data_IF_921939806291
#
_entry.id   IF_921939806291
#
_cell.length_a   1.000
_cell.length_b   1.000
_cell.length_c   1.000
_cell.angle_alpha   90.00
_cell.angle_beta   90.00
_cell.angle_gamma   90.00
#
_symmetry.space_group_name_H-M   'P 1'
#
loop_
_entity.id
_entity.type
_entity.pdbx_description
1 polymer ?
#
# COMPACT_ATOMS: atom_id res chain seq x y z
N UNK A 1 -1.04 -7.58 -5.96
CA UNK A 1 0.07 -6.31 -6.09
C UNK A 1 0.89 -6.36 -6.53
N UNK A 2 2.14 -6.18 -7.07
CA UNK A 2 3.38 -5.97 -6.39
C UNK A 2 4.35 -7.34 -7.10
N UNK A 3 5.44 -7.10 -7.17
CA UNK A 3 6.76 -7.88 -7.49
C UNK A 3 6.30 -9.40 -6.87
N UNK A 4 6.11 -10.41 -8.30
CA UNK A 4 5.55 -12.00 -7.92
C UNK A 4 6.42 -12.93 -6.90
N UNK A 5 6.00 -13.34 -5.99
CA UNK A 5 7.01 -14.11 -4.59
C UNK A 5 8.38 -13.54 -4.50
N UNK A 6 8.59 -12.04 -4.44
CA UNK A 6 9.96 -11.24 -4.13
C UNK A 6 9.71 -11.67 -2.73
N UNK A 7 9.01 -11.34 -1.78
CA UNK A 7 8.77 -11.84 -0.26
C UNK A 7 9.43 -12.82 -0.08
N UNK A 8 9.10 -14.01 -0.82
CA UNK A 8 9.57 -15.40 -0.48
C UNK A 8 10.89 -15.31 -0.79
N UNK A 9 11.93 -15.01 -1.33
CA UNK A 9 13.29 -14.64 -1.83
C UNK A 9 13.86 -13.59 -0.91
N UNK A 10 13.43 -12.97 -0.33
CA UNK A 10 13.85 -12.09 0.89
C UNK A 10 13.94 -12.73 1.97
N UNK A 11 13.00 -13.11 2.35
CA UNK A 11 12.85 -14.10 3.68
C UNK A 11 13.79 -15.39 3.36
N UNK A 12 13.89 -15.73 2.49
CA UNK A 12 15.09 -16.60 2.57
C UNK A 12 16.26 -16.36 2.40
N UNK A 13 16.87 -15.38 1.63
CA UNK A 13 18.14 -15.15 1.56
C UNK A 13 18.63 -13.75 2.74
N UNK A 14 17.60 -13.08 3.15
CA UNK A 14 18.10 -11.65 3.78
C UNK A 14 18.14 -11.87 5.11
N UNK A 15 18.86 -12.17 5.81
CA UNK A 15 19.54 -12.65 7.05
C UNK A 15 19.17 -10.72 8.22
N UNK A 16 19.89 -9.66 7.50
CA UNK A 16 20.01 -8.85 8.33
C UNK A 16 19.25 -7.74 7.91
N UNK A 17 18.76 -7.77 6.52
CA UNK A 17 17.99 -7.06 5.88
C UNK A 17 16.07 -6.49 6.38
N UNK A 18 15.79 -7.94 6.88
CA UNK A 18 14.68 -8.20 7.34
C UNK A 18 15.04 -8.18 9.22
N UNK A 19 14.12 -7.69 9.46
CA UNK A 19 13.92 -7.39 11.29
C UNK A 19 12.45 -6.98 11.76
N UNK A 20 12.41 -7.45 12.88
CA UNK A 20 10.60 -6.69 13.59
C UNK A 20 11.70 -5.93 14.29
N UNK A 21 10.76 -4.71 14.29
CA UNK A 21 10.85 -3.63 15.21
C UNK A 21 9.82 -3.01 16.38
N UNK A 22 9.49 -2.95 16.93
CA UNK A 22 8.76 -2.25 17.83
C UNK A 22 8.30 -0.65 17.80
N UNK A 23 7.46 -0.38 17.45
CA UNK A 23 6.46 0.86 17.46
C UNK A 23 7.15 1.68 18.23
N UNK A 24 7.79 1.37 19.29
CA UNK A 24 8.19 2.42 20.45
C UNK A 24 9.79 2.95 20.11
N UNK A 25 10.57 2.18 18.88
CA UNK A 25 11.49 2.20 18.53
C UNK A 25 11.50 3.78 17.38
N UNK A 26 10.41 3.89 16.42
CA UNK A 26 9.56 4.67 16.00
C UNK A 26 9.33 6.24 16.39
N UNK A 27 9.57 6.81 18.00
CA UNK A 27 9.43 7.75 18.30
C UNK A 27 9.85 9.09 17.61
N UNK A 28 9.44 10.16 17.28
CA UNK A 28 10.21 11.37 16.69
C UNK A 28 10.40 10.99 15.32
N UNK A 29 9.80 9.92 14.65
CA UNK A 29 9.67 9.85 13.13
C UNK A 29 9.03 10.29 12.20
N UNK A 30 9.02 10.71 11.02
CA UNK A 30 8.22 10.64 10.41
C UNK A 30 8.02 9.56 9.57
N UNK A 31 6.78 9.48 9.03
CA UNK A 31 6.56 7.91 8.74
C UNK A 31 5.58 8.19 7.63
N UNK A 32 5.62 7.79 6.20
CA UNK A 32 4.83 7.96 5.42
C UNK A 32 3.63 6.98 5.18
N UNK A 33 2.64 6.93 5.11
CA UNK A 33 1.61 5.95 4.92
C UNK A 33 0.90 5.74 3.62
N UNK A 34 0.94 4.30 2.99
CA UNK A 34 0.11 4.11 1.23
C UNK A 34 -1.38 4.36 2.12
N UNK A 35 -1.86 5.36 1.98
CA UNK A 35 -3.48 4.77 2.21
C UNK A 35 -4.07 4.09 1.54
N UNK A 36 -3.87 4.24 0.26
CA UNK A 36 -4.80 3.14 -0.98
C UNK A 36 -4.54 1.51 -0.06
N UNK A 37 -3.91 0.91 0.25
CA UNK A 37 -3.55 -0.30 0.87
C UNK A 37 -4.47 -0.52 1.91
N UNK A 38 -4.31 0.52 2.68
CA UNK A 38 -5.27 0.51 4.12
C UNK A 38 -6.70 0.73 3.91
N UNK A 39 -6.93 1.65 3.01
CA UNK A 39 -8.35 1.74 2.22
C UNK A 39 -8.49 0.48 2.13
N UNK A 40 -8.27 0.12 1.19
CA UNK A 40 -8.80 -1.46 0.73
C UNK A 40 -8.62 -2.60 2.36
N UNK A 41 -8.07 -2.21 2.84
CA UNK A 41 -7.75 -2.95 4.12
C UNK A 41 -9.11 -2.39 5.35
N UNK A 42 -9.40 -1.78 5.54
CA UNK A 42 -10.17 -1.57 6.33
C UNK A 42 -11.11 -1.31 6.19
N UNK A 43 -11.94 -0.71 4.39
CA UNK A 43 -13.04 -1.31 4.20
C UNK A 43 -13.65 -2.77 4.06
N UNK A 44 -12.35 -3.65 4.02
CA UNK A 44 -12.89 -5.16 4.01
C UNK A 44 -13.22 -5.35 5.79
N UNK A 45 -12.29 -4.75 6.67
CA UNK A 45 -13.09 -4.97 8.00
C UNK A 45 -14.50 -4.57 8.38
N UNK A 46 -14.78 -3.29 7.47
CA UNK A 46 -16.30 -2.63 7.48
C UNK A 46 -16.86 -1.47 7.97
N UNK A 47 -14.75 -0.85 8.68
CA UNK A 47 -15.27 0.44 9.33
C UNK A 47 -14.17 1.08 9.42
N UNK A 48 -14.10 1.43 8.62
CA UNK A 48 -12.55 2.27 7.44
C UNK A 48 -13.08 3.50 8.37
N UNK A 49 -13.64 4.38 8.40
CA UNK A 49 -12.97 5.79 9.63
C UNK A 49 -12.65 5.32 10.23
N UNK A 50 -13.69 4.31 11.47
CA UNK A 50 -12.90 4.31 12.45
C UNK A 50 -11.52 3.19 12.83
N UNK A 51 -11.15 2.68 11.94
CA UNK A 51 -9.70 1.85 11.49
C UNK A 51 -8.58 3.18 11.50
N UNK A 52 -8.79 3.71 10.69
CA UNK A 52 -8.33 4.88 10.48
C UNK A 52 -8.12 6.17 11.73
N UNK A 53 -9.10 6.21 12.31
CA UNK A 53 -9.13 6.88 14.01
C UNK A 53 -7.97 6.30 14.74
N UNK A 54 -8.03 4.90 14.65
CA UNK A 54 -7.41 4.22 15.48
C UNK A 54 -5.96 3.98 15.45
N UNK A 55 -5.54 4.06 13.42
CA UNK A 55 -4.27 3.96 12.95
C UNK A 55 -3.46 5.19 13.74
N UNK A 56 -4.45 6.10 13.19
CA UNK A 56 -3.90 8.57 14.06
C UNK A 56 -3.56 8.22 15.09
N UNK A 57 -4.85 7.53 16.35
CA UNK A 57 -4.64 7.26 17.65
C UNK A 57 -2.77 6.88 17.66
N UNK A 58 -3.03 5.29 17.48
CA UNK A 58 -1.56 4.14 17.66
C UNK A 58 -0.32 4.92 17.12
N UNK A 59 0.01 5.70 16.43
CA UNK A 59 0.86 6.34 15.66
C UNK A 59 1.45 7.95 16.67
N UNK A 60 -0.03 8.41 16.75
CA UNK A 60 0.59 9.45 17.82
C UNK A 60 0.79 8.92 19.13
N UNK A 61 -0.09 7.87 19.85
CA UNK A 61 0.03 8.39 20.74
C UNK A 61 1.85 7.29 21.49
N UNK A 62 2.47 7.00 19.87
CA UNK A 62 4.14 6.24 20.47
C UNK A 62 4.96 7.48 19.64
N UNK A 63 4.47 8.79 19.16
CA UNK A 63 5.14 9.73 19.28
C UNK A 63 5.66 10.20 17.53
N UNK A 64 4.57 9.23 16.90
CA UNK A 64 5.20 9.25 15.63
C UNK A 64 4.29 10.49 15.01
N UNK A 65 4.71 10.62 13.53
CA UNK A 65 4.31 12.45 13.09
C UNK A 65 4.06 11.11 11.75
N UNK A 66 2.78 10.65 11.20
CA UNK A 66 2.10 10.25 10.19
C UNK A 66 1.72 11.41 8.92
N UNK A 67 2.43 10.11 7.95
CA UNK A 67 2.00 11.84 6.40
C UNK A 67 1.37 10.66 5.62
N UNK A 68 -0.04 10.96 5.49
CA UNK A 68 -1.10 10.19 4.27
C UNK A 68 -0.88 10.37 2.79
N UNK A 69 -0.25 9.23 2.11
CA UNK A 69 -0.56 10.16 0.54
C UNK A 69 -1.23 8.94 0.07
N UNK A 70 -1.74 9.74 -0.81
CA UNK A 70 -3.30 9.63 -1.57
C UNK A 70 -3.04 9.68 -3.67
N UNK A 71 -3.23 8.39 -3.77
CA UNK A 71 -2.85 8.44 -5.19
C UNK A 71 -4.09 9.08 -6.15
N UNK A 72 -3.17 9.52 -7.06
CA UNK A 72 -4.00 10.70 -7.93
C UNK A 72 -4.43 9.72 -9.09
N UNK A 73 -4.29 10.27 -10.55
CA UNK A 73 -4.45 9.79 -11.46
C UNK A 73 -3.49 8.33 -11.74
N UNK A 74 -3.68 7.29 -12.22
CA UNK A 74 -2.62 6.14 -12.44
C UNK A 74 -2.14 6.84 -13.96
N UNK A 75 -0.88 6.02 -13.84
CA UNK A 75 -0.31 5.77 -15.66
C UNK A 75 -1.31 5.08 -16.51
N UNK A 76 -0.63 5.09 -17.49
CA UNK A 76 -1.42 4.38 -18.34
C UNK A 76 -1.36 3.08 -18.92
N UNK A 77 -0.02 2.62 -18.10
CA UNK A 77 0.38 1.19 -17.89
C UNK A 77 -0.69 0.79 -17.04
N UNK A 78 -1.14 1.21 -15.64
CA UNK A 78 -1.78 0.60 -14.73
C UNK A 78 -3.24 0.85 -15.03
N UNK A 79 -3.45 1.75 -15.90
CA UNK A 79 -4.76 1.91 -16.15
C UNK A 79 -5.62 0.47 -17.16
N UNK A 80 -4.86 0.05 -18.04
CA UNK A 80 -4.66 -0.87 -18.41
C UNK A 80 -5.29 -2.38 -17.27
N UNK A 81 -4.25 -2.71 -15.72
CA UNK A 81 -4.24 -3.49 -15.22
C UNK A 81 -5.49 -3.58 -14.68
N UNK A 82 -6.09 -1.75 -14.20
CA UNK A 82 -7.04 -1.33 -13.94
C UNK A 82 -8.76 -1.66 -13.89
N UNK A 83 -8.59 -1.56 -15.26
CA UNK A 83 -9.40 -2.24 -16.42
C UNK A 83 -9.91 -3.85 -16.11
N UNK A 84 -8.61 -4.58 -16.46
CA UNK A 84 -8.71 -6.20 -15.95
C UNK A 84 -9.03 -6.41 -14.71
N UNK A 85 -8.91 -5.49 -13.83
CA UNK A 85 -9.36 -5.93 -12.39
C UNK A 85 -11.01 -5.40 -12.70
N UNK A 86 -11.10 -4.68 -13.05
CA UNK A 86 -12.28 -4.33 -13.32
C UNK A 86 -13.41 -5.62 -13.89
N UNK A 87 -13.04 -5.48 -14.90
CA UNK A 87 -13.39 -7.17 -15.43
C UNK A 87 -13.57 -8.08 -14.48
N UNK A 88 -12.47 -8.53 -13.81
CA UNK A 88 -12.46 -9.63 -13.09
C UNK A 88 -13.81 -9.36 -12.02
N UNK A 89 -13.52 -8.07 -11.35
CA UNK A 89 -14.59 -7.38 -10.04
C UNK A 89 -15.75 -8.09 -10.75
N UNK A 90 -16.42 -7.13 -12.09
CA UNK A 90 -17.81 -7.81 -12.64
C UNK A 90 -17.78 -9.40 -12.55
N UNK A 91 -17.15 -9.79 -13.35
CA UNK A 91 -17.73 -11.00 -13.30
C UNK A 91 -17.58 -11.95 -11.65
N UNK A 92 -17.28 -11.45 -10.95
CA UNK A 92 -17.38 -11.89 -9.44
C UNK A 92 -18.71 -11.21 -9.11
N UNK A 93 -19.07 -10.34 -9.55
CA UNK A 93 -20.64 -9.26 -8.94
C UNK A 93 -21.63 -10.33 -9.83
N UNK A 94 -21.69 -10.54 -10.70
CA UNK A 94 -22.53 -11.28 -11.61
C UNK A 94 -22.58 -12.66 -11.15
N UNK A 95 -21.46 -13.64 -10.59
CA UNK A 95 -21.64 -14.99 -10.19
C UNK A 95 -22.62 -14.60 -8.52
N UNK A 96 -22.38 -13.46 -7.80
CA UNK A 96 -22.86 -13.07 -6.38
C UNK A 96 -24.34 -13.14 -6.65
N UNK A 97 -24.66 -12.34 -7.63
CA UNK A 97 -25.93 -12.23 -8.56
C UNK A 97 -26.65 -13.45 -8.95
N UNK A 98 -26.28 -14.39 -9.23
CA UNK A 98 -26.58 -15.73 -9.74
C UNK A 98 -27.22 -16.29 -8.57
N UNK A 99 -26.10 -16.45 -7.60
CA UNK A 99 -26.32 -17.35 -5.80
C UNK A 99 -27.22 -16.65 -5.33
N UNK A 100 -27.38 -15.59 -5.50
CA UNK A 100 -28.75 -14.91 -4.86
C UNK A 100 -30.08 -15.04 -5.49
N UNK A 101 -30.04 -15.10 -6.69
CA UNK A 101 -31.27 -15.50 -6.90
C UNK A 101 -31.11 -16.97 -7.27
N UNK A 102 -30.37 -18.03 -7.11
CA UNK A 102 -30.83 -19.14 -6.33
C UNK A 102 -30.79 -19.35 -5.08
N UNK A 103 -30.17 -18.80 -3.73
CA UNK A 103 -30.89 -18.05 -2.42
C UNK A 103 -32.25 -17.90 -2.58
N UNK A 104 -32.78 -16.92 -3.17
CA UNK A 104 -34.27 -16.49 -3.40
C UNK A 104 -35.00 -17.59 -3.50
N UNK A 105 -34.35 -18.51 -4.69
CA UNK A 105 -35.71 -19.92 -5.29
C UNK A 105 -35.60 -20.67 -4.01
N UNK A 106 -35.02 -20.91 -2.79
CA UNK A 106 -34.70 -22.05 -2.05
C UNK A 106 -35.47 -21.27 -0.74
N UNK A 107 -34.86 -20.18 -0.44
CA UNK A 107 -35.86 -19.32 0.58
C UNK A 107 -37.33 -19.31 0.51
N UNK A 108 -37.96 -19.26 -1.02
CA UNK A 108 -39.46 -19.67 -1.35
C UNK A 108 -39.77 -20.88 -1.50
N UNK A 109 -38.96 -21.81 -0.70
CA UNK A 109 -40.10 -23.46 -0.75
C UNK A 109 -40.97 -23.04 0.64
N UNK A 110 -42.27 -23.29 0.35
CA UNK A 110 -43.15 -24.18 0.98
C UNK A 110 -42.41 -24.87 2.12
N UNK A 111 -42.46 -25.49 3.33
CA UNK A 111 -41.76 -26.26 4.11
C UNK A 111 -40.91 -27.12 3.85
N UNK A 112 -39.47 -26.27 4.18
CA UNK A 112 -38.33 -26.52 3.36
C UNK A 112 -37.90 -28.05 4.73
N UNK A 113 -37.24 -28.56 4.10
CA UNK A 113 -36.42 -29.98 4.73
C UNK A 113 -35.33 -29.39 5.26
N UNK A 114 -34.60 -30.14 6.58
CA UNK A 114 -33.86 -29.75 7.21
C UNK A 114 -32.34 -29.39 6.38
N UNK A 115 -32.62 -30.05 5.42
CA UNK A 115 -31.39 -29.99 4.14
C UNK A 115 -31.47 -29.27 3.39
N UNK A 116 -32.64 -28.45 3.14
CA UNK A 116 -32.72 -27.23 2.63
C UNK A 116 -32.29 -25.86 3.52
N UNK A 117 -32.81 -26.17 4.68
CA UNK A 117 -32.35 -25.20 5.49
C UNK A 117 -30.72 -25.02 5.62
N UNK A 118 -30.12 -26.05 5.36
CA UNK A 118 -28.43 -26.66 5.95
C UNK A 118 -27.84 -25.68 4.21
N UNK A 119 -28.50 -25.80 2.89
CA UNK A 119 -27.67 -25.96 2.11
C UNK A 119 -28.26 -23.82 1.72
N UNK A 120 -29.42 -23.37 2.40
CA UNK A 120 -29.51 -22.25 2.42
C UNK A 120 -28.49 -21.51 3.33
N UNK A 121 -28.14 -21.97 4.41
CA UNK A 121 -26.66 -21.24 5.35
C UNK A 121 -25.87 -21.42 4.43
N UNK A 122 -25.03 -22.69 4.09
CA UNK A 122 -23.93 -22.87 3.51
C UNK A 122 -24.09 -21.67 2.54
N UNK A 123 -24.75 -21.59 1.77
CA UNK A 123 -25.25 -20.28 0.38
C UNK A 123 -24.80 -19.41 0.86
N UNK A 124 -25.63 -18.71 2.14
CA UNK A 124 -25.14 -17.41 2.73
C UNK A 124 -23.58 -16.97 3.26
N UNK A 125 -23.36 -18.25 3.53
CA UNK A 125 -22.09 -18.32 4.37
C UNK A 125 -20.81 -17.77 2.68
N UNK A 126 -21.51 -18.60 2.08
CA UNK A 126 -20.77 -18.67 0.39
C UNK A 126 -21.09 -16.90 -0.18
N UNK A 127 -21.80 -16.58 -0.22
CA UNK A 127 -22.20 -15.26 -0.82
C UNK A 127 -21.69 -13.80 -0.23
N UNK A 128 -21.64 -14.09 1.34
CA UNK A 128 -21.03 -12.94 2.41
C UNK A 128 -19.79 -13.07 2.29
N UNK A 129 -18.92 -14.43 1.89
CA UNK A 129 -17.20 -14.56 1.62
C UNK A 129 -17.18 -13.52 0.17
N UNK A 130 -17.96 -13.98 -0.38
CA UNK A 130 -17.61 -13.28 -1.98
C UNK A 130 -17.82 -12.15 -2.33
N UNK A 131 -18.75 -11.23 -1.03
CA UNK A 131 -19.22 -9.92 -1.64
C UNK A 131 -17.77 -9.12 -0.40
N UNK A 132 -17.61 -10.05 0.34
CA UNK A 132 -16.06 -9.08 1.06
C UNK A 132 -14.84 -8.90 -0.14
N UNK A 133 -14.88 -9.70 -1.08
CA UNK A 133 -13.87 -9.82 -1.74
C UNK A 133 -14.49 -8.89 -3.13
N UNK A 134 -15.84 -8.35 -3.23
CA UNK A 134 -16.38 -7.51 -4.24
C UNK A 134 -16.24 -6.10 -3.82
N UNK A 135 -15.86 -5.84 -2.76
CA UNK A 135 -15.94 -4.14 -1.89
C UNK A 135 -15.13 -3.05 -3.06
N UNK A 136 -15.51 -1.95 -2.83
CA UNK A 136 -15.23 -1.19 -3.43
C UNK A 136 -15.23 0.59 -2.61
N UNK A 137 -13.89 1.09 -2.25
CA UNK A 137 -14.23 2.19 -1.46
C UNK A 137 -15.09 3.37 -1.97
N UNK A 138 -16.13 3.75 -1.47
CA UNK A 138 -16.93 4.91 -1.69
C UNK A 138 -15.98 6.39 -1.67
N UNK A 139 -16.25 7.21 -2.80
CA UNK A 139 -15.86 8.17 -2.96
C UNK A 139 -16.10 9.37 -2.01
N UNK A 140 -17.72 9.24 -1.15
CA UNK A 140 -17.96 9.86 -0.16
C UNK A 140 -16.96 9.59 1.45
N UNK A 141 -16.52 8.35 1.58
CA UNK A 141 -15.58 7.68 2.78
C UNK A 141 -14.24 8.06 2.23
N UNK A 142 -13.73 8.49 1.40
CA UNK A 142 -12.56 9.14 1.06
C UNK A 142 -12.60 10.54 1.30
N UNK A 143 -13.41 11.27 1.02
CA UNK A 143 -14.25 12.40 0.65
C UNK A 143 -14.05 12.55 2.91
N UNK A 144 -14.67 11.77 3.94
CA UNK A 144 -14.84 12.22 5.08
C UNK A 144 -13.52 11.82 5.58
N UNK A 145 -12.77 10.74 5.16
CA UNK A 145 -11.29 10.70 5.47
C UNK A 145 -10.35 12.25 5.62
N UNK A 146 -10.35 12.48 4.36
CA UNK A 146 -9.58 13.52 3.95
C UNK A 146 -9.71 14.71 4.60
N UNK A 147 -11.16 14.92 5.10
CA UNK A 147 -11.93 16.31 6.20
C UNK A 147 -11.46 15.80 8.09
N UNK A 148 -10.81 14.26 8.12
CA UNK A 148 -10.73 14.05 9.11
C UNK A 148 -9.25 14.22 9.41
N UNK A 149 -8.89 14.08 8.58
CA UNK A 149 -7.43 14.28 8.34
C UNK A 149 -6.87 15.75 8.91
N UNK A 150 -7.93 17.01 7.78
CA UNK A 150 -7.44 18.06 7.69
C UNK A 150 -7.83 18.65 9.34
N UNK A 151 -9.07 18.15 9.88
CA UNK A 151 -9.50 18.91 11.06
C UNK A 151 -8.71 18.46 12.55
N UNK A 152 -7.90 17.10 12.25
CA UNK A 152 -7.60 17.07 12.96
C UNK A 152 -5.73 17.29 12.67
N UNK A 153 -5.22 17.74 11.97
CA UNK A 153 -4.35 18.39 11.50
C UNK A 153 -3.21 17.74 11.30
N UNK A 154 -3.76 16.41 10.71
CA UNK A 154 -2.89 15.42 10.33
C UNK A 154 -2.37 15.90 8.67
N UNK A 155 -1.00 15.67 8.91
CA UNK A 155 -0.27 15.85 7.82
C UNK A 155 -0.76 15.02 5.96
N UNK A 156 -1.31 14.82 5.41
CA UNK A 156 -1.81 13.91 4.36
C UNK A 156 -1.18 14.64 2.51
N UNK A 157 -0.80 13.74 1.70
CA UNK A 157 -0.14 14.86 0.28
C UNK A 157 -1.32 13.98 -0.51
N UNK A 158 -2.01 14.92 -1.64
CA UNK A 158 -2.68 14.33 -2.79
C UNK A 158 -1.88 14.49 -4.03
N UNK A 159 -1.43 13.03 -4.45
CA UNK A 159 -0.45 13.42 -5.68
C UNK A 159 -1.17 13.37 -6.89
N UNK A 160 -0.56 13.68 -7.86
CA UNK A 160 -1.02 14.10 -8.77
C UNK A 160 -1.12 12.42 -9.62
N UNK A 161 -0.23 11.97 -9.43
CA UNK A 161 0.03 10.45 -9.95
C UNK A 161 0.15 9.73 -8.83
N UNK A 162 0.70 8.35 -9.00
CA UNK A 162 0.89 7.50 -8.11
C UNK A 162 1.46 7.68 -7.28
N UNK A 163 0.71 7.30 -5.80
CA UNK A 163 1.77 7.45 -4.27
C UNK A 163 3.42 7.03 -4.27
N UNK A 164 3.10 5.84 -4.21
CA UNK A 164 4.42 4.93 -4.49
C UNK A 164 5.94 6.08 -5.16
N UNK A 165 5.66 6.51 -6.07
CA UNK A 165 6.57 7.71 -6.62
C UNK A 165 7.02 8.90 -6.10
N UNK A 166 5.74 9.40 -5.24
CA UNK A 166 5.69 10.19 -4.26
C UNK A 166 6.66 9.63 -3.16
N UNK A 167 5.97 8.80 -2.09
CA UNK A 167 6.82 8.45 -1.06
C UNK A 167 8.11 8.03 -1.43
N UNK A 168 8.24 7.47 -3.00
CA UNK A 168 10.22 6.96 -3.00
C UNK A 168 10.55 8.78 -3.17
N UNK A 169 10.46 9.60 -3.58
CA UNK A 169 11.38 11.50 -3.44
C UNK A 169 11.28 11.18 -1.85
N UNK A 170 10.17 11.41 -1.15
CA UNK A 170 9.95 11.99 -0.06
C UNK A 170 11.15 11.07 1.08
N UNK A 171 11.29 9.57 0.90
CA UNK A 171 11.77 8.63 1.48
C UNK A 171 13.76 9.27 1.24
N UNK A 172 13.94 9.12 0.01
CA UNK A 172 15.28 9.47 -0.66
C UNK A 172 15.67 11.01 -0.13
N UNK A 173 14.76 12.05 -0.27
CA UNK A 173 14.91 12.60 0.57
C UNK A 173 15.29 13.37 2.03
N UNK A 174 15.05 12.46 2.48
CA UNK A 174 15.22 12.25 4.15
C UNK A 174 13.79 13.20 4.67
N UNK A 175 12.61 13.27 3.96
CA UNK A 175 11.56 13.69 4.28
C UNK A 175 10.53 12.51 5.11
N UNK A 176 10.52 11.56 5.09
CA UNK A 176 9.95 10.32 5.80
C UNK A 176 11.61 9.79 6.14
N UNK A 177 11.55 8.73 7.42
CA UNK A 177 12.34 8.17 7.57
C UNK A 177 11.91 6.98 7.18
N UNK A 178 10.41 6.19 7.64
CA UNK A 178 9.87 4.63 7.31
C UNK A 178 8.63 5.43 6.15
N UNK A 179 8.36 4.05 5.20
CA UNK A 179 7.46 3.82 5.03
C UNK A 179 6.53 2.84 5.42
N UNK A 180 5.09 2.77 5.68
CA UNK A 180 4.25 1.70 5.70
C UNK A 180 3.52 1.34 4.91
N UNK A 181 3.52 0.28 4.34
CA UNK A 181 2.95 -0.56 3.26
C UNK A 181 3.24 -2.06 3.18
N UNK A 182 1.98 -2.62 2.71
CA UNK A 182 1.95 -3.60 2.80
C UNK A 182 2.07 -4.45 0.97
N UNK A 183 3.25 -3.35 0.38
CA UNK A 183 3.64 -3.03 -0.97
C UNK A 183 5.19 -3.27 -0.91
N UNK A 184 5.72 -4.64 -1.43
CA UNK A 184 7.41 -4.67 -1.16
C UNK A 184 7.82 -4.05 -2.84
N UNK A 185 7.07 -3.29 -3.79
CA UNK A 185 7.17 -2.73 -4.78
C UNK A 185 8.10 -1.46 -4.45
N UNK A 186 7.28 -0.96 -3.49
CA UNK A 186 8.69 0.19 -2.66
C UNK A 186 9.96 -0.30 -2.36
N UNK A 187 10.67 -1.05 -2.53
CA UNK A 187 11.78 -1.31 -2.19
C UNK A 187 12.35 -1.32 -3.81
N UNK A 188 11.59 -1.93 -4.71
CA UNK A 188 12.16 -1.64 -6.50
C UNK A 188 12.19 0.15 -6.48
N UNK A 189 11.12 0.68 -5.71
CA UNK A 189 11.56 2.37 -6.15
C UNK A 189 12.27 2.73 -5.67
N UNK A 190 13.37 1.98 -4.50
CA UNK A 190 14.26 2.55 -3.59
C UNK A 190 13.91 3.30 -2.52
N UNK A 191 12.82 2.85 -1.71
CA UNK A 191 11.93 3.41 -0.52
C UNK A 191 13.45 2.70 0.60
N UNK A 192 13.83 3.32 1.16
CA UNK A 192 15.26 2.73 2.32
C UNK A 192 14.76 1.92 3.33
N UNK A 193 13.46 2.19 4.02
CA UNK A 193 12.89 1.27 5.08
C UNK A 193 11.54 1.60 4.63
N UNK A 194 11.10 -0.02 4.52
CA UNK A 194 9.57 -0.11 4.56
C UNK A 194 8.85 -0.67 6.18
N UNK A 195 8.23 -0.63 6.33
CA UNK A 195 7.57 -0.91 7.58
C UNK A 195 6.21 -2.03 7.09
N UNK A 196 6.50 -2.83 7.17
CA UNK A 196 5.37 -4.15 6.21
C UNK A 196 4.72 -4.88 7.60
N UNK A 197 3.22 -5.44 7.43
CA UNK A 197 2.65 -6.07 8.53
C UNK A 197 2.28 -5.46 9.52
N UNK A 198 2.37 -3.93 9.13
CA UNK A 198 1.90 -2.90 10.52
C UNK A 198 0.06 -3.42 10.62
N UNK A 199 -0.23 -3.04 11.74
CA UNK A 199 -1.80 -3.37 12.34
C UNK A 199 -1.58 -2.06 14.32
N UNK A 200 -2.21 -1.40 14.27
CA UNK A 200 -3.05 -0.71 14.91
C UNK A 200 -3.16 -1.77 16.70
N UNK A 201 -3.67 -2.47 16.22
CA UNK A 201 -3.37 -3.44 17.82
C UNK A 201 -2.12 -4.38 17.85
N UNK A 202 -0.70 -3.93 17.33
CA UNK A 202 -0.18 -4.72 17.28
C UNK A 202 1.22 -3.65 17.51
N UNK A 203 2.02 -3.68 18.75
CA UNK A 203 3.85 -2.93 19.01
C UNK A 203 4.68 -3.86 17.87
N UNK A 204 4.35 -4.95 17.34
CA UNK A 204 5.60 -4.90 16.20
C UNK A 204 5.12 -4.95 14.88
N UNK A 205 6.21 -4.90 13.90
CA UNK A 205 6.32 -4.47 12.49
C UNK A 205 7.75 -5.36 12.21
N UNK A 206 7.57 -5.89 10.74
CA UNK A 206 8.39 -6.04 10.06
C UNK A 206 9.20 -5.32 9.28
N UNK A 207 10.48 -4.70 9.44
CA UNK A 207 11.43 -4.16 8.94
C UNK A 207 11.91 -4.40 7.38
N UNK A 208 11.89 -3.84 6.92
CA UNK A 208 12.44 -4.08 5.89
C UNK A 208 13.63 -3.26 5.48
N UNK A 209 15.18 -3.31 5.60
CA UNK A 209 15.53 -2.00 5.15
C UNK A 209 16.70 -2.41 3.62
N UNK A 210 16.35 -1.48 2.64
CA UNK A 210 16.88 -1.53 1.22
C UNK A 210 18.41 -1.71 1.37
N UNK A 211 19.26 -0.86 1.80
CA UNK A 211 20.79 -1.10 1.67
C UNK A 211 21.44 -2.85 2.77
N UNK A 212 20.87 -3.00 3.54
CA UNK A 212 20.92 -4.05 3.93
C UNK A 212 20.30 -5.69 3.47
N UNK A 213 19.34 -5.09 2.40
CA UNK A 213 18.48 -6.67 1.79
C UNK A 213 19.52 -6.50 0.32
N UNK A 214 20.34 -5.31 0.52
CA UNK A 214 21.07 -5.45 -1.23
C UNK A 214 22.29 -5.98 -0.63
N UNK A 215 22.73 -5.66 0.94
CA UNK A 215 23.72 -6.51 1.06
C UNK A 215 23.61 -7.72 1.11
N UNK A 216 22.66 -8.46 1.66
CA UNK A 216 22.49 -9.69 2.13
C UNK A 216 22.42 -10.39 0.50
N UNK A 217 21.59 -10.01 -0.39
CA UNK A 217 21.28 -10.31 -1.56
C UNK A 217 23.05 -10.53 -2.32
N UNK A 218 23.90 -9.42 -2.01
CA UNK A 218 25.20 -9.00 -2.94
C UNK A 218 24.79 -8.61 -4.21
N UNK A 219 23.87 -7.99 -4.14
CA UNK A 219 23.56 -7.26 -5.56
C UNK A 219 23.15 -5.98 -5.64
N UNK A 220 23.54 -5.01 -6.48
CA UNK A 220 23.39 -3.46 -6.47
C UNK A 220 21.98 -3.35 -6.76
N UNK A 221 21.77 -2.26 -6.59
CA UNK A 221 20.39 -1.50 -6.37
C UNK A 221 19.88 -1.92 -8.12
N UNK A 222 21.04 -1.63 -9.06
CA UNK A 222 20.02 -1.63 -10.64
C UNK A 222 19.92 -3.46 -10.52
N UNK A 223 20.77 -4.19 -10.09
CA UNK A 223 20.34 -5.92 -10.52
C UNK A 223 19.27 -5.90 -9.80
N UNK A 224 18.84 -5.38 -8.68
CA UNK A 224 18.08 -6.13 -7.38
C UNK A 224 16.70 -5.28 -8.72
N UNK A 225 16.71 -3.95 -9.17
CA UNK A 225 15.32 -3.95 -9.90
C UNK A 225 15.04 -4.66 -11.67
N UNK A 226 16.38 -5.16 -11.88
CA UNK A 226 16.05 -6.16 -12.53
C UNK A 226 15.59 -7.66 -12.71
N UNK A 227 16.05 -7.93 -11.61
CA UNK A 227 15.87 -8.91 -10.65
C UNK A 227 14.38 -8.83 -10.47
N UNK A 228 13.51 -7.80 -10.35
CA UNK A 228 12.14 -7.24 -9.92
C UNK A 228 11.14 -7.84 -11.00
N UNK A 229 11.88 -6.43 -12.14
CA UNK A 229 10.90 -6.77 -13.48
C UNK A 229 11.08 -8.07 -13.93
N UNK A 230 12.13 -9.10 -14.21
CA UNK A 230 12.02 -10.55 -14.38
C UNK A 230 11.25 -11.10 -14.20
N UNK A 231 10.84 -10.58 -12.73
CA UNK A 231 9.81 -11.49 -11.73
C UNK A 231 8.13 -11.32 -12.44
N UNK A 232 8.15 -9.97 -12.65
CA UNK A 232 6.97 -9.72 -13.50
C UNK A 232 6.49 -8.39 -12.41
N UNK A 233 6.08 -7.47 -12.56
CA UNK A 233 5.73 -6.37 -11.69
C UNK A 233 5.14 -5.98 -12.45
N UNK A 234 4.04 -4.81 -12.23
CA UNK A 234 2.63 -3.93 -12.29
C UNK A 234 2.94 -3.07 -13.49
N UNK A 235 4.04 -3.12 -14.23
CA UNK A 235 4.08 -2.28 -16.08
C UNK A 235 4.83 -3.51 -16.61
N UNK A 236 5.07 -4.63 -16.55
CA UNK A 236 5.75 -5.76 -16.76
C UNK A 236 5.13 -7.28 -16.38
N UNK A 237 4.92 -8.07 -17.77
CA UNK A 237 4.85 -9.97 -17.16
C UNK A 237 6.22 -9.76 -17.17
N UNK A 238 5.64 -11.15 -16.44
CA UNK A 238 6.43 -12.15 -15.39
C UNK A 238 7.65 -12.62 -17.16
N UNK A 239 9.07 -13.14 -17.24
CA UNK A 239 9.93 -13.92 -18.06
C UNK A 239 9.42 -15.31 -17.74
N UNK A 240 8.42 -16.25 -18.53
CA UNK A 240 8.43 -17.59 -18.45
C UNK A 240 9.57 -18.47 -17.76
N UNK A 241 9.20 -19.32 -16.63
CA UNK A 241 10.36 -19.99 -16.39
C UNK A 241 11.26 -19.13 -14.95
N UNK A 242 10.87 -18.13 -14.80
CA UNK A 242 11.48 -17.23 -14.22
C UNK A 242 10.84 -17.42 -12.61
N UNK A 243 11.42 -17.86 -11.46
CA UNK A 243 11.10 -17.99 -10.76
C UNK A 243 11.76 -17.01 -9.66
N UNK A 244 11.36 -16.84 -8.30
CA UNK A 244 12.47 -16.35 -7.49
C UNK A 244 14.18 -16.80 -7.25
N UNK A 245 14.02 -18.13 -6.85
CA UNK A 245 15.48 -18.79 -6.85
C UNK A 245 16.29 -19.07 -8.67
N UNK A 246 15.32 -18.99 -9.75
CA UNK A 246 16.28 -18.77 -10.45
C UNK A 246 16.41 -17.70 -11.29
N UNK A 247 15.19 -16.59 -10.67
CA UNK A 247 15.90 -15.24 -11.65
C UNK A 247 16.73 -14.51 -10.53
N UNK A 248 17.05 -14.88 -9.18
CA UNK A 248 18.18 -14.58 -8.14
C UNK A 248 19.41 -15.46 -8.73
N UNK A 249 19.34 -16.36 -9.42
CA UNK A 249 20.56 -17.39 -9.22
C UNK A 249 21.06 -16.50 -10.66
N UNK A 250 20.45 -16.49 -12.07
CA UNK A 250 20.40 -15.66 -12.76
C UNK A 250 20.96 -14.15 -12.85
N UNK A 251 20.20 -13.36 -12.32
CA UNK A 251 21.01 -11.86 -12.05
C UNK A 251 22.16 -12.21 -11.39
N UNK A 252 22.83 -12.83 -10.36
CA UNK A 252 23.26 -13.27 -9.52
C UNK A 252 24.87 -13.04 -10.48
N UNK A 253 24.56 -14.47 -11.37
CA UNK A 253 25.49 -14.94 -12.70
C UNK A 253 25.90 -13.49 -13.35
N UNK A 254 25.28 -12.71 -13.88
CA UNK A 254 25.31 -12.02 -15.52
C UNK A 254 25.29 -10.78 -15.05
N UNK A 255 24.79 -10.11 -13.09
CA UNK A 255 24.93 -8.76 -12.57
C UNK A 255 24.20 -8.08 -13.35
N UNK A 256 23.15 -8.01 -14.98
CA UNK A 256 22.35 -7.19 -15.12
C UNK A 256 21.19 -8.25 -16.52
N UNK A 257 20.01 -7.64 -16.41
CA UNK A 257 19.02 -8.02 -17.45
C UNK A 257 19.74 -8.10 -19.01
N UNK A 258 20.21 -6.51 -18.91
CA UNK A 258 21.12 -6.94 -20.59
C UNK A 258 21.83 -8.01 -20.81
N UNK A 259 23.05 -7.98 -20.08
CA UNK A 259 24.04 -9.02 -20.36
C UNK A 259 23.61 -10.22 -20.23
N UNK A 260 22.31 -10.72 -19.05
CA UNK A 260 21.93 -11.80 -19.60
C UNK A 260 21.02 -12.36 -20.91
N UNK A 261 20.30 -11.12 -21.37
CA UNK A 261 19.72 -11.66 -22.63
C UNK A 261 20.77 -11.77 -23.44
N UNK A 262 21.59 -11.07 -23.83
CA UNK A 262 22.84 -11.21 -25.07
C UNK A 262 23.46 -12.33 -24.55
N UNK A 263 23.96 -12.41 -23.57
CA UNK A 263 25.06 -14.17 -22.94
C UNK A 263 24.06 -15.59 -23.04
N UNK A 264 22.26 -15.23 -22.76
CA UNK A 264 21.76 -16.40 -22.55
C UNK A 264 20.86 -16.90 -23.55
N UNK A 265 20.16 -17.80 -23.97
CA UNK A 265 19.03 -18.36 -24.75
C UNK A 265 17.99 -18.29 -24.19
N UNK A 266 18.38 -17.25 -23.22
CA UNK A 266 16.31 -16.60 -22.93
C UNK A 266 15.31 -16.45 -23.70
N UNK A 267 14.01 -16.96 -23.70
CA UNK A 267 12.67 -16.42 -24.14
C UNK A 267 12.42 -15.09 -23.87
N UNK A 268 12.55 -14.22 -24.25
CA UNK A 268 11.68 -13.05 -23.54
C UNK A 268 10.66 -12.99 -24.37
N UNK A 269 9.58 -12.63 -23.99
CA UNK A 269 8.02 -12.68 -24.41
C UNK A 269 8.25 -11.04 -25.14
N UNK A 270 7.45 -11.29 -26.24
CA UNK A 270 7.05 -9.74 -27.31
C UNK A 270 6.72 -8.92 -26.53
N UNK A 271 5.75 -9.15 -25.38
CA UNK A 271 5.18 -7.78 -24.22
C UNK A 271 5.68 -7.54 -23.26
N UNK A 272 7.29 -8.22 -22.98
CA UNK A 272 8.21 -7.72 -22.10
C UNK A 272 8.50 -6.20 -22.03
N UNK A 273 8.24 -5.47 -21.16
CA UNK A 273 8.51 -3.95 -21.39
C UNK A 273 9.18 -3.61 -20.22
N UNK A 274 11.07 -4.46 -20.95
CA UNK A 274 11.30 -3.84 -20.07
C UNK A 274 12.24 -2.31 -19.76
N UNK A 275 12.52 -1.71 -20.73
CA UNK A 275 12.87 -0.30 -20.38
C UNK A 275 11.67 0.74 -19.78
N UNK A 276 10.40 0.25 -20.36
CA UNK A 276 9.10 0.95 -19.53
C UNK A 276 9.18 0.93 -17.83
N UNK A 277 9.51 -0.56 -17.66
CA UNK A 277 9.52 -0.66 -16.18
C UNK A 277 10.78 -0.50 -15.38
N UNK A 278 11.75 -0.07 -15.87
CA UNK A 278 13.39 0.35 -15.91
C UNK A 278 13.15 1.95 -15.19
N UNK A 279 12.27 2.45 -16.45
CA UNK A 279 11.85 4.19 -16.10
C UNK A 279 11.28 3.77 -14.68
N UNK A 280 10.09 3.44 -14.76
CA UNK A 280 9.10 3.63 -13.78
C UNK A 280 9.82 3.53 -12.77
N UNK A 281 10.97 2.68 -12.39
CA UNK A 281 11.12 2.31 -10.95
C UNK A 281 12.66 3.11 -10.69
N UNK A 282 13.48 3.74 -11.66
CA UNK A 282 15.00 4.29 -11.82
C UNK A 282 14.70 5.84 -11.67
N UNK A 283 13.69 6.73 -12.89
CA UNK A 283 13.43 7.89 -12.99
C UNK A 283 12.69 7.85 -11.70
N UNK A 284 13.19 9.59 -11.16
CA UNK A 284 12.65 10.44 -10.37
C UNK A 284 11.89 11.02 -10.61
N UNK A 285 10.54 11.59 -11.43
CA UNK A 285 10.06 13.01 -11.91
C UNK A 285 10.62 13.83 -10.77
N UNK A 286 11.16 14.96 -11.40
CA UNK A 286 11.05 16.06 -10.71
C UNK A 286 9.85 16.56 -10.40
N UNK A 287 9.35 16.09 -8.83
CA UNK A 287 8.36 16.48 -8.01
C UNK A 287 8.82 17.89 -7.67
N UNK A 288 8.81 18.80 -8.74
CA UNK A 288 8.40 20.40 -8.16
C UNK A 288 6.98 20.10 -6.91
N UNK A 289 7.65 20.19 -6.10
CA UNK A 289 6.52 20.73 -5.43
C UNK A 289 6.30 22.28 -5.29
N UNK A 290 5.49 22.34 -6.54
CA UNK A 290 5.50 23.86 -7.30
C UNK A 290 4.59 24.64 -6.12
N UNK A 291 4.28 24.44 -5.36
CA UNK A 291 3.16 24.95 -4.19
C UNK A 291 3.20 24.68 -2.99
N UNK A 292 3.63 25.19 -1.85
CA UNK A 292 3.07 25.00 -0.56
C UNK A 292 1.91 24.67 -0.02
N UNK A 293 0.77 24.85 -1.29
CA UNK A 293 -0.41 24.85 -1.15
C UNK A 293 -0.54 23.55 -0.95
N UNK A 294 -0.33 22.68 -1.36
CA UNK A 294 0.16 21.19 -2.27
C UNK A 294 0.21 20.21 -1.04
N UNK A 295 1.11 20.61 -0.37
CA UNK A 295 1.20 20.11 0.85
C UNK A 295 0.48 20.50 2.33
N UNK A 296 -0.79 20.48 2.18
CA UNK A 296 -1.82 20.89 3.45
C UNK A 296 -1.61 20.68 4.90
N UNK A 297 0.47 20.99 5.05
CA UNK A 297 1.50 20.74 5.96
C UNK A 297 1.16 22.09 6.95
N UNK A 298 0.43 22.83 6.80
CA UNK A 298 -0.02 23.98 7.49
C UNK A 298 -0.55 23.11 9.40
N UNK A 299 -0.11 22.98 10.31
CA UNK A 299 -0.56 23.22 11.55
C UNK A 299 -2.38 24.42 11.43
N UNK A 300 -3.36 23.40 11.32
CA UNK A 300 -4.42 24.23 11.49
C UNK A 300 -4.62 23.47 12.69
N UNK A 301 -5.20 24.94 13.06
CA UNK A 301 -6.53 24.38 14.54
C UNK A 301 -7.37 23.49 14.43
N UNK A 302 -7.22 22.39 15.38
CA UNK A 302 -8.13 21.15 15.48
C UNK A 302 -8.93 21.84 15.69
N UNK A 303 -10.17 21.61 14.48
CA UNK A 303 -11.49 21.96 14.56
C UNK A 303 -12.41 20.63 14.64
N UNK A 304 -13.03 20.17 15.49
CA UNK A 304 -13.79 18.95 15.85
C UNK A 304 -15.15 19.30 15.67
N UNK A 305 -15.90 20.41 15.57
CA UNK A 305 -17.45 20.79 15.19
C UNK A 305 -17.31 19.81 13.84
N UNK A 306 -16.57 20.25 13.23
CA UNK A 306 -16.53 19.79 11.90
C UNK A 306 -16.97 18.39 11.60
N UNK A 307 -16.90 17.45 12.57
CA UNK A 307 -16.50 16.11 12.69
C UNK A 307 -17.83 15.27 13.26
N UNK A 308 -18.44 16.31 14.01
CA UNK A 308 -19.40 15.92 14.75
C UNK A 308 -20.22 15.03 13.79
N UNK A 309 -21.03 15.34 12.66
CA UNK A 309 -21.66 15.09 11.44
C UNK A 309 -21.29 13.90 11.03
N UNK A 310 -20.12 13.47 11.16
CA UNK A 310 -19.28 11.83 10.75
C UNK A 310 -19.84 10.67 11.70
N UNK A 311 -20.55 10.79 12.63
CA UNK A 311 -20.71 10.41 13.96
C UNK A 311 -19.26 9.41 14.47
N UNK A 312 -18.37 9.86 14.47
CA UNK A 312 -17.20 9.18 14.75
C UNK A 312 -17.08 8.73 16.38
N UNK A 313 -16.51 7.75 16.84
CA UNK A 313 -16.09 7.58 18.07
C UNK A 313 -15.27 8.56 18.97
N UNK A 314 -16.34 9.41 19.93
CA UNK A 314 -15.51 10.33 20.83
C UNK A 314 -14.78 10.28 21.93
N UNK A 315 -14.59 8.84 21.91
CA UNK A 315 -13.47 8.28 23.08
C UNK A 315 -12.27 8.62 22.52
N UNK A 316 -12.23 8.07 21.08
CA UNK A 316 -11.06 8.13 20.56
C UNK A 316 -10.64 9.46 19.72
N UNK A 317 -11.61 10.20 19.67
CA UNK A 317 -11.21 11.72 18.92
C UNK A 317 -10.67 12.34 20.05
N UNK A 318 -11.00 12.01 20.95
CA UNK A 318 -10.71 12.53 22.81
C UNK A 318 -8.96 12.66 23.04
N UNK A 319 -9.11 11.37 22.93
CA UNK A 319 -7.61 10.26 22.72
C UNK A 319 -6.68 11.43 22.32
N UNK A 320 -6.95 11.22 20.45
CA UNK A 320 -6.33 11.87 19.56
C UNK A 320 -6.18 13.54 20.34
N UNK A 321 -6.89 14.14 20.44
CA UNK A 321 -6.95 15.33 20.62
C UNK A 321 -5.77 15.97 21.97
N UNK A 322 -5.55 15.01 22.77
CA UNK A 322 -4.77 14.96 24.03
C UNK A 322 -3.22 14.93 22.84
N UNK A 323 -3.28 13.71 22.47
CA UNK A 323 -1.90 13.49 22.29
C UNK A 323 -1.52 14.97 21.15
N UNK A 324 -2.21 15.25 20.38
CA UNK A 324 -2.03 15.99 18.54
C UNK A 324 -1.77 17.53 20.07
N UNK A 325 -1.75 18.17 21.26
CA UNK A 325 -2.09 19.13 22.08
C UNK A 325 -0.83 18.80 22.54
N UNK A 326 -0.56 18.07 22.70
CA UNK A 326 1.28 17.81 23.70
C UNK A 326 2.03 17.36 22.80
N UNK A 327 1.95 17.47 21.81
CA UNK A 327 3.28 17.18 20.99
C UNK A 327 3.35 18.18 19.98
N UNK A 328 4.09 19.55 20.45
CA UNK A 328 4.30 20.13 18.72
C UNK A 328 5.03 19.35 18.44
N UNK A 329 4.35 18.85 16.73
CA UNK A 329 4.54 18.18 15.57
C UNK A 329 5.15 19.22 14.92
N UNK A 330 6.59 19.56 14.97
CA UNK A 330 7.61 20.29 13.87
C UNK A 330 7.94 19.16 12.98
N UNK A 331 6.96 19.33 12.06
CA UNK A 331 7.44 19.41 10.72
C UNK A 331 7.94 20.63 10.25
N UNK A 332 9.29 21.16 10.19
CA UNK A 332 9.51 21.99 9.71
C UNK A 332 9.30 22.14 7.40
N UNK A 333 8.83 22.52 7.45
CA UNK A 333 8.51 22.78 6.08
C UNK A 333 9.38 23.44 4.86
N UNK A 334 10.47 24.28 5.93
CA UNK A 334 11.36 25.21 5.74
C UNK A 334 12.26 23.83 5.29
N UNK A 335 12.47 23.12 6.16
CA UNK A 335 13.57 22.04 6.03
C UNK A 335 13.42 20.93 4.74
N UNK A 336 12.72 21.06 4.26
CA UNK A 336 12.19 20.46 3.11
C UNK A 336 12.26 21.13 1.71
N UNK A 337 11.59 22.22 1.69
CA UNK A 337 11.84 23.20 0.42
C UNK A 337 13.73 23.28 -0.01
N UNK A 338 14.44 23.78 1.08
CA UNK A 338 15.51 24.28 1.06
C UNK A 338 16.81 22.33 1.01
N UNK A 339 15.81 21.13 1.05
CA UNK A 339 16.93 20.04 0.57
C UNK A 339 16.36 19.28 -1.04
N UNK A 340 14.86 20.08 -1.25
CA UNK A 340 14.64 19.25 -2.76
C UNK A 340 14.93 20.95 -3.64
#
# INVERSE_FOLDING_TARGET
MGIKNINKLLKKQCKTGISNISIKKLRNKHIGIDTSIYLYKYTYIGNMLECFLKQIEHLLSNGITPIYFFDGKPSEEKMKLIEKRNETHNKALDKINLLKKELDGMENIEDPTDEILFQIQEMEIKIAKKEKGTIRINKSELGDLKQILKNLGIYYYECDGEADIYMKVFSQNKLVDYVITEDLDFLTHGCKNILYNYSYSSSKMTLYNLEKVLKDLELTYESFVDLCIMLGCDYSCKIPGFGPVTGYKLITEYNSFTELSEKSKIRVPINFKYTDSLNMFIESPEILIKNKKDLNLKKKNINLENLEELNLNPQILSRIRKFINNHVYQFNILDFINKV
#
